data_IF_337722076675
#
_entry.id   IF_337722076675
#
_cell.length_a   1.000
_cell.length_b   1.000
_cell.length_c   1.000
_cell.angle_alpha   90.00
_cell.angle_beta   90.00
_cell.angle_gamma   90.00
#
_symmetry.space_group_name_H-M   'P 1'
#
loop_
_entity.id
_entity.type
_entity.pdbx_description
1 polymer ?
#
# COMPACT_ATOMS: atom_id res chain seq x y z
N UNK A 1 -28.85 9.00 -11.05
CA UNK A 1 -28.59 9.97 -9.34
C UNK A 1 -27.39 9.65 -8.49
N UNK A 2 -26.90 10.53 -8.20
CA UNK A 2 -25.14 10.57 -8.29
C UNK A 2 -25.31 10.19 -6.69
N UNK A 3 -24.38 9.44 -6.30
CA UNK A 3 -24.30 9.56 -4.98
C UNK A 3 -23.02 9.79 -4.74
N UNK A 4 -21.90 10.21 -5.29
CA UNK A 4 -20.43 10.57 -5.04
C UNK A 4 -20.81 11.73 -3.78
N UNK A 5 -21.53 11.95 -3.04
CA UNK A 5 -21.16 13.30 -2.43
C UNK A 5 -21.48 13.33 -0.70
N UNK A 6 -21.64 12.22 -0.35
CA UNK A 6 -22.23 11.59 1.01
C UNK A 6 -20.86 11.08 1.61
N UNK A 7 -20.08 11.12 1.41
CA UNK A 7 -18.64 10.65 2.37
C UNK A 7 -17.82 12.01 2.33
N UNK A 8 -18.45 12.99 2.96
CA UNK A 8 -17.83 14.37 3.48
C UNK A 8 -18.03 14.26 4.63
N UNK A 9 -18.42 13.33 5.52
CA UNK A 9 -19.00 13.69 7.39
C UNK A 9 -17.94 12.90 7.77
N UNK A 10 -17.11 13.35 8.61
CA UNK A 10 -16.11 12.10 8.68
C UNK A 10 -14.75 13.46 9.47
N UNK A 11 -15.57 14.74 10.21
CA UNK A 11 -14.24 15.38 11.11
C UNK A 11 -13.54 14.33 12.48
N UNK A 12 -12.29 14.21 12.23
CA UNK A 12 -11.51 14.26 13.46
C UNK A 12 -9.95 14.90 12.61
N UNK A 13 -10.55 16.51 13.07
CA UNK A 13 -9.53 17.83 13.65
C UNK A 13 -9.11 17.45 15.55
N UNK A 14 -8.04 16.48 15.26
CA UNK A 14 -7.42 16.13 16.11
C UNK A 14 -6.47 17.50 16.49
N UNK A 15 -6.86 18.56 17.15
CA UNK A 15 -6.02 19.88 17.60
C UNK A 15 -5.22 19.26 18.39
N UNK A 16 -3.88 18.52 18.27
CA UNK A 16 -2.54 18.73 19.36
C UNK A 16 -2.04 20.30 19.17
N UNK A 17 -2.59 20.85 19.93
CA UNK A 17 -1.94 22.17 20.74
C UNK A 17 -0.56 22.10 20.94
N UNK A 18 0.37 21.80 20.21
CA UNK A 18 1.59 22.61 20.72
C UNK A 18 1.74 23.76 20.72
N UNK A 19 2.23 24.41 21.34
CA UNK A 19 2.58 25.98 21.78
C UNK A 19 4.36 26.54 21.02
N UNK A 20 3.91 27.68 20.20
CA UNK A 20 4.75 28.60 20.81
C UNK A 20 5.77 28.72 19.03
N UNK A 21 5.32 29.41 18.81
CA UNK A 21 6.53 30.45 17.87
C UNK A 21 8.12 30.31 17.37
N UNK A 22 7.44 30.68 15.51
CA UNK A 22 8.49 31.37 15.25
C UNK A 22 8.94 31.25 13.80
N UNK A 23 9.25 32.29 12.64
CA UNK A 23 9.41 32.61 11.51
C UNK A 23 8.41 32.37 10.28
N UNK A 24 7.27 32.99 10.10
CA UNK A 24 7.14 33.23 8.91
C UNK A 24 8.22 33.94 7.95
N UNK A 25 9.00 32.97 7.13
CA UNK A 25 9.63 33.34 6.04
C UNK A 25 9.52 32.40 4.64
N UNK A 26 8.87 33.02 3.49
CA UNK A 26 8.90 31.84 2.59
C UNK A 26 9.99 30.97 2.07
N UNK A 27 9.53 29.61 2.25
CA UNK A 27 10.23 28.77 1.00
C UNK A 27 8.91 28.44 0.47
N UNK A 28 8.30 29.17 -0.71
CA UNK A 28 8.16 28.19 -2.22
C UNK A 28 8.85 27.37 -2.53
N UNK A 29 9.17 26.20 -2.22
CA UNK A 29 10.27 25.50 -2.33
C UNK A 29 9.81 23.38 -2.69
N UNK A 30 9.05 23.74 -3.51
CA UNK A 30 8.69 22.04 -4.22
C UNK A 30 7.84 21.41 -2.97
N UNK A 31 6.64 21.14 -2.53
CA UNK A 31 6.28 19.75 -2.21
C UNK A 31 6.76 18.46 -3.02
N UNK A 32 7.16 17.69 -2.61
CA UNK A 32 7.23 16.38 -3.43
C UNK A 32 6.04 15.65 -2.59
N UNK A 33 5.23 15.81 -3.23
CA UNK A 33 3.68 15.22 -2.87
C UNK A 33 4.16 14.25 -4.29
N UNK A 34 4.75 14.68 -5.70
CA UNK A 34 3.87 14.26 -6.60
C UNK A 34 4.74 12.93 -7.02
N UNK A 35 5.20 12.44 -5.54
CA UNK A 35 6.51 11.13 -5.95
C UNK A 35 5.80 9.54 -5.44
N UNK A 36 4.69 9.66 -5.07
CA UNK A 36 3.94 8.69 -4.72
C UNK A 36 3.11 8.24 -5.51
N UNK A 37 2.24 8.77 -6.61
CA UNK A 37 1.86 8.22 -7.19
C UNK A 37 2.01 7.79 -8.39
N UNK A 38 3.37 7.60 -8.72
CA UNK A 38 4.16 7.29 -9.84
C UNK A 38 4.66 5.94 -9.79
N UNK A 39 4.94 5.21 -8.30
CA UNK A 39 5.10 3.71 -7.70
C UNK A 39 3.66 2.96 -8.10
N UNK A 40 2.48 3.00 -7.52
CA UNK A 40 1.60 2.28 -7.24
C UNK A 40 0.65 2.29 -8.65
N UNK A 41 1.11 2.67 -9.92
CA UNK A 41 0.41 2.43 -10.98
C UNK A 41 1.21 1.25 -10.84
N UNK A 42 2.57 1.68 -11.60
CA UNK A 42 3.65 0.50 -11.72
C UNK A 42 3.86 -0.69 -10.84
N UNK A 43 2.90 -0.90 -9.38
CA UNK A 43 3.36 -1.70 -8.45
C UNK A 43 1.72 -2.73 -8.70
N UNK A 44 0.82 -1.79 -9.19
CA UNK A 44 -0.36 -2.80 -9.51
C UNK A 44 -0.85 -3.68 -10.88
N UNK A 45 0.35 -2.83 -11.79
CA UNK A 45 0.37 -3.72 -12.96
C UNK A 45 0.96 -5.02 -12.68
N UNK A 46 2.15 -5.10 -12.14
CA UNK A 46 3.38 -6.22 -11.74
C UNK A 46 2.51 -7.21 -10.91
N UNK A 47 1.12 -6.91 -9.90
CA UNK A 47 0.91 -7.49 -9.46
C UNK A 47 -0.23 -8.28 -10.31
N UNK A 48 -1.09 -7.48 -10.87
CA UNK A 48 -2.09 -8.31 -12.30
C UNK A 48 -1.05 -9.16 -13.34
N UNK A 49 -0.39 -9.20 -13.74
CA UNK A 49 0.60 -9.41 -14.47
C UNK A 49 1.28 -10.75 -13.33
N UNK A 50 1.40 -10.85 -12.06
CA UNK A 50 2.17 -11.82 -11.28
C UNK A 50 0.61 -12.55 -10.98
N UNK A 51 -0.57 -12.45 -11.17
CA UNK A 51 -1.81 -13.12 -10.98
C UNK A 51 -2.54 -13.69 -12.03
N UNK A 52 -1.57 -13.29 -13.46
CA UNK A 52 -2.13 -13.51 -14.42
C UNK A 52 -3.48 -12.68 -15.28
N UNK A 53 -3.72 -11.83 -14.58
CA UNK A 53 -5.48 -10.90 -14.36
C UNK A 53 -4.95 -10.08 -15.58
N UNK A 54 -5.59 -9.69 -16.71
CA UNK A 54 -6.02 -8.58 -17.62
C UNK A 54 -7.16 -7.37 -16.93
N UNK A 55 -7.37 -7.59 -16.10
CA UNK A 55 -8.05 -6.32 -15.19
C UNK A 55 -8.11 -6.30 -13.82
N UNK A 56 -8.24 -4.67 -13.92
CA UNK A 56 -8.20 -4.44 -12.01
C UNK A 56 -9.93 -4.74 -11.46
N UNK A 57 -10.47 -4.83 -12.17
CA UNK A 57 -11.88 -4.53 -11.89
C UNK A 57 -12.19 -5.99 -11.69
N UNK A 58 -11.61 -6.86 -12.16
CA UNK A 58 -11.89 -8.93 -11.99
C UNK A 58 -11.45 -8.77 -10.80
N UNK A 59 -10.05 -8.69 -10.40
CA UNK A 59 -9.08 -8.26 -9.02
C UNK A 59 -10.01 -8.12 -8.13
N UNK A 60 -10.82 -6.97 -8.46
CA UNK A 60 -11.25 -6.06 -7.50
C UNK A 60 -12.80 -6.95 -7.08
N UNK A 61 -13.40 -7.56 -7.78
CA UNK A 61 -14.82 -8.30 -7.68
C UNK A 61 -14.23 -9.47 -7.52
N UNK A 62 -13.21 -10.27 -7.19
CA UNK A 62 -13.00 -11.71 -6.66
C UNK A 62 -12.76 -11.77 -5.08
N UNK A 63 -11.62 -10.14 -5.28
CA UNK A 63 -11.53 -10.01 -3.52
C UNK A 63 -12.95 -9.80 -3.24
N UNK A 64 -13.71 -8.93 -3.36
CA UNK A 64 -15.25 -8.48 -3.01
C UNK A 64 -16.13 -9.72 -2.91
N UNK A 65 -15.81 -10.79 -3.77
CA UNK A 65 -16.83 -12.02 -3.68
C UNK A 65 -16.45 -12.36 -2.31
N UNK A 66 -14.85 -12.31 -1.88
CA UNK A 66 -14.35 -13.19 -0.47
C UNK A 66 -13.31 -13.69 -1.17
N UNK A 67 -12.75 -13.95 -2.18
CA UNK A 67 -11.51 -15.01 -2.98
C UNK A 67 -10.40 -14.05 -2.22
N UNK A 68 -9.43 -14.89 -1.60
CA UNK A 68 -8.11 -14.41 -1.33
C UNK A 68 -7.28 -14.22 -2.46
N UNK A 69 -6.13 -13.61 -2.71
CA UNK A 69 -5.28 -13.56 -3.55
C UNK A 69 -4.25 -14.92 -3.88
N UNK A 70 -4.42 -15.61 -3.00
CA UNK A 70 -3.77 -17.19 -3.26
C UNK A 70 -4.88 -17.98 -4.41
N UNK A 71 -6.31 -17.75 -3.68
CA UNK A 71 -7.42 -18.53 -4.33
C UNK A 71 -7.82 -17.97 -6.13
N UNK A 72 -7.46 -16.35 -6.06
CA UNK A 72 -7.33 -15.63 -7.27
C UNK A 72 -6.08 -16.37 -8.32
N UNK A 73 -5.14 -16.76 -8.03
CA UNK A 73 -3.53 -17.21 -8.52
C UNK A 73 -4.29 -18.51 -8.60
N UNK A 74 -4.52 -19.18 -8.31
CA UNK A 74 -5.08 -20.81 -8.31
C UNK A 74 -5.53 -20.86 -9.63
N UNK A 75 -6.93 -19.87 -9.39
CA UNK A 75 -8.17 -19.90 -10.71
C UNK A 75 -7.51 -19.34 -12.18
N UNK A 76 -6.58 -18.92 -12.01
CA UNK A 76 -5.64 -17.93 -13.38
C UNK A 76 -4.17 -19.40 -13.93
N UNK A 77 -4.35 -20.02 -13.06
CA UNK A 77 -3.23 -20.89 -12.66
C UNK A 77 -1.79 -20.02 -12.87
N UNK A 78 -1.85 -19.21 -11.71
CA UNK A 78 -0.96 -18.19 -11.54
C UNK A 78 0.41 -18.63 -10.22
N UNK A 79 1.59 -18.30 -10.41
CA UNK A 79 2.48 -18.77 -9.22
C UNK A 79 2.17 -18.13 -8.08
N UNK A 80 1.68 -18.44 -6.84
CA UNK A 80 1.58 -17.38 -5.84
C UNK A 80 2.80 -17.01 -5.11
N UNK A 81 4.06 -18.14 -5.23
CA UNK A 81 5.12 -17.79 -4.65
C UNK A 81 5.65 -16.52 -5.33
N UNK A 82 5.27 -15.99 -6.45
CA UNK A 82 5.73 -14.92 -6.98
C UNK A 82 5.10 -13.64 -6.85
N UNK A 83 4.02 -14.16 -6.52
CA UNK A 83 3.07 -12.88 -5.83
C UNK A 83 3.45 -12.59 -4.81
N UNK A 84 3.89 -13.66 -3.76
CA UNK A 84 5.09 -13.00 -2.66
C UNK A 84 6.14 -12.28 -2.79
N UNK A 85 6.66 -13.00 -3.46
CA UNK A 85 7.96 -12.33 -3.91
C UNK A 85 7.99 -10.89 -4.35
N UNK A 86 6.83 -10.34 -5.39
CA UNK A 86 6.48 -9.43 -5.69
C UNK A 86 6.12 -8.36 -4.44
N UNK A 87 5.41 -8.69 -3.88
CA UNK A 87 4.77 -7.47 -2.63
C UNK A 87 5.86 -7.71 -2.03
N UNK A 88 6.45 -8.52 -1.00
CA UNK A 88 7.50 -8.64 -0.33
C UNK A 88 8.87 -7.58 -0.74
N UNK A 89 9.03 -7.36 -2.01
CA UNK A 89 9.82 -6.44 -2.50
C UNK A 89 9.49 -5.39 -2.70
N UNK A 90 8.60 -5.05 -3.02
CA UNK A 90 7.73 -3.44 -2.86
C UNK A 90 7.30 -2.59 -1.96
N UNK A 91 7.07 -4.10 -0.66
CA UNK A 91 7.15 -3.43 0.54
C UNK A 91 8.56 -3.05 1.57
N UNK A 92 9.52 -4.16 1.15
CA UNK A 92 10.53 -3.54 0.90
C UNK A 92 11.13 -2.32 1.03
N UNK A 93 11.20 -2.00 -0.47
CA UNK A 93 11.70 -0.36 -0.91
C UNK A 93 10.42 0.70 0.08
N UNK A 94 9.31 0.49 0.12
CA UNK A 94 8.80 1.41 0.97
C UNK A 94 9.48 1.67 2.40
N UNK A 95 9.74 0.56 3.05
CA UNK A 95 10.72 0.19 4.42
C UNK A 95 12.14 1.10 4.15
N UNK A 96 12.66 1.01 2.59
CA UNK A 96 14.24 1.62 2.53
C UNK A 96 13.70 2.96 2.41
N UNK A 97 12.39 3.34 1.75
CA UNK A 97 12.02 4.88 1.37
C UNK A 97 11.84 5.51 2.85
N UNK A 98 11.48 4.70 3.66
CA UNK A 98 11.15 5.58 5.37
C UNK A 98 12.66 5.60 6.09
N UNK A 99 13.02 4.49 5.81
CA UNK A 99 14.63 4.72 6.71
C UNK A 99 15.62 5.77 5.63
N UNK A 100 15.05 6.08 4.69
CA UNK A 100 16.10 7.06 3.94
C UNK A 100 15.19 8.58 4.77
N UNK A 101 13.85 8.13 4.47
CA UNK A 101 13.47 9.78 4.82
C UNK A 101 13.30 10.14 6.46
N UNK A 102 14.30 8.70 6.92
CA UNK A 102 14.38 9.06 8.71
C UNK A 102 12.83 9.25 9.47
N UNK A 103 11.41 8.37 8.64
CA UNK A 103 10.41 7.86 9.28
C UNK A 103 10.78 6.51 10.61
N UNK A 104 11.71 5.92 10.46
CA UNK A 104 11.55 4.78 10.89
C UNK A 104 13.28 4.71 11.53
N UNK A 105 13.60 3.99 12.37
CA UNK A 105 14.84 3.43 12.86
C UNK A 105 15.45 2.39 12.09
N UNK A 106 16.37 2.09 12.56
CA UNK A 106 17.16 0.99 11.83
C UNK A 106 16.71 -0.17 12.51
N UNK A 107 16.57 0.14 13.93
CA UNK A 107 16.08 -1.42 14.72
C UNK A 107 14.59 -1.68 14.27
N UNK A 108 14.20 -0.27 13.99
CA UNK A 108 12.34 -0.45 13.32
C UNK A 108 12.26 -1.27 11.77
N UNK A 109 13.00 -0.56 10.98
CA UNK A 109 13.47 -1.77 9.65
C UNK A 109 13.68 -3.02 9.46
N UNK A 110 14.87 -3.00 10.91
CA UNK A 110 15.44 -4.68 11.19
C UNK A 110 13.80 -5.80 11.39
N UNK A 111 13.15 -5.17 12.68
CA UNK A 111 11.97 -5.64 12.80
C UNK A 111 11.04 -6.02 11.88
N UNK A 112 10.65 -5.17 11.25
CA UNK A 112 9.69 -5.11 10.03
C UNK A 112 9.84 -6.38 8.90
N UNK A 113 11.15 -6.02 8.51
CA UNK A 113 11.93 -6.64 7.73
C UNK A 113 12.02 -8.17 7.66
N UNK A 114 12.07 -8.58 9.16
CA UNK A 114 12.04 -10.32 9.38
C UNK A 114 10.74 -10.02 9.50
N UNK A 115 9.66 -9.98 9.84
CA UNK A 115 7.91 -9.90 9.69
C UNK A 115 7.54 -9.97 8.49
N UNK A 116 7.81 -9.47 7.55
CA UNK A 116 7.45 -9.14 6.32
C UNK A 116 6.96 -9.96 5.75
N UNK A 117 7.83 -11.07 5.22
CA UNK A 117 7.59 -12.20 4.64
C UNK A 117 6.46 -13.03 5.20
N UNK A 118 6.55 -13.18 6.10
CA UNK A 118 5.22 -14.32 7.22
C UNK A 118 3.65 -13.38 6.82
N UNK A 119 4.01 -11.93 7.05
CA UNK A 119 3.23 -10.94 6.96
C UNK A 119 2.00 -10.88 5.35
N UNK A 120 3.40 -11.20 4.73
CA UNK A 120 2.76 -11.04 3.07
C UNK A 120 2.10 -12.36 3.05
N UNK A 121 2.81 -13.70 3.33
CA UNK A 121 2.15 -15.07 3.12
C UNK A 121 0.43 -15.09 3.75
N UNK A 122 0.60 -14.93 5.24
CA UNK A 122 -0.75 -15.09 5.51
C UNK A 122 -1.62 -14.00 5.06
N UNK A 123 -1.19 -12.58 4.28
CA UNK A 123 -2.29 -11.95 3.66
C UNK A 123 -2.31 -12.41 2.66
N UNK A 124 -1.90 -13.12 1.62
CA UNK A 124 -2.23 -13.50 0.29
C UNK A 124 -3.38 -15.15 -0.12
N UNK A 125 -3.45 -16.01 1.88
CA UNK A 125 -4.11 -16.58 2.04
C UNK A 125 -5.56 -15.93 2.93
N UNK A 126 -5.29 -14.76 3.14
CA UNK A 126 -6.55 -14.09 3.57
C UNK A 126 -7.94 -14.26 2.81
N UNK A 127 -9.01 -14.13 3.23
CA UNK A 127 -10.34 -14.00 2.81
C UNK A 127 -11.50 -13.42 3.53
N UNK A 128 -11.88 -12.24 2.86
CA UNK A 128 -12.51 -11.18 3.22
C UNK A 128 -14.00 -11.55 3.59
N UNK A 129 -15.03 -12.80 2.92
CA UNK A 129 -15.93 -13.37 2.95
C UNK A 129 -16.62 -13.32 4.00
#
# INVERSE_FOLDING_TARGET
>A
MNIKRVMIVGTMVVIMSFGSTALSASITSASPAAKWAATGVKDKDELLEALHQDSDEELYEALYEGKSLHDIAADQGADIQRVIDLQVSQLTRQLDERLRKGSISIDQYSAHKAELREIVERSVHTSFG
#
